data_IF_951754955939
#
_entry.id   IF_951754955939
#
_cell.length_a   1.000
_cell.length_b   1.000
_cell.length_c   1.000
_cell.angle_alpha   90.00
_cell.angle_beta   90.00
_cell.angle_gamma   90.00
#
_symmetry.space_group_name_H-M   'P 1'
#
loop_
_entity.id
_entity.type
_entity.pdbx_description
1 polymer ?
#
# COMPACT_ATOMS: atom_id res chain seq x y z
N UNK A 1 6.57 -17.75 2.03
CA UNK A 1 6.75 -16.27 3.38
C UNK A 1 6.61 -15.22 2.79
N UNK A 2 5.86 -14.01 2.85
CA UNK A 2 6.13 -12.87 2.70
C UNK A 2 7.45 -12.05 2.92
N UNK A 3 8.59 -11.62 1.98
CA UNK A 3 9.25 -10.61 1.90
C UNK A 3 9.40 -9.71 0.99
N UNK A 4 10.31 -9.10 1.81
CA UNK A 4 10.41 -7.58 0.82
C UNK A 4 10.69 -7.72 -0.64
N UNK A 5 10.82 -9.13 -1.08
CA UNK A 5 11.30 -9.07 -2.56
C UNK A 5 9.82 -9.38 -3.42
N UNK A 6 9.20 -10.22 -2.32
CA UNK A 6 8.05 -10.89 -2.95
C UNK A 6 7.00 -9.54 -2.74
N UNK A 7 7.02 -8.28 -2.03
CA UNK A 7 6.47 -7.57 -1.75
C UNK A 7 6.71 -6.58 -2.68
N UNK A 8 7.64 -6.64 -3.35
CA UNK A 8 8.28 -5.59 -4.50
C UNK A 8 7.74 -5.79 -5.82
N UNK A 9 7.44 -7.49 -6.08
CA UNK A 9 7.13 -7.80 -7.09
C UNK A 9 5.47 -7.90 -7.64
N UNK A 10 4.97 -7.85 -6.13
CA UNK A 10 3.48 -7.78 -6.12
C UNK A 10 3.44 -6.30 -6.32
N UNK A 11 3.69 -5.45 -5.64
CA UNK A 11 3.89 -3.39 -5.96
C UNK A 11 4.05 -3.69 -8.04
N UNK A 12 4.96 -4.39 -8.56
CA UNK A 12 5.08 -4.27 -9.61
C UNK A 12 4.12 -4.70 -10.96
N UNK A 13 3.30 -5.60 -10.07
CA UNK A 13 2.02 -6.40 -11.06
C UNK A 13 1.03 -5.63 -10.90
N UNK A 14 0.81 -4.66 -9.49
CA UNK A 14 -0.49 -4.13 -9.05
C UNK A 14 -0.67 -2.78 -9.76
N UNK A 15 0.06 -2.37 -10.53
CA UNK A 15 0.50 -0.83 -10.75
C UNK A 15 -1.21 -0.53 -11.73
N UNK A 16 -1.48 0.74 -11.48
CA UNK A 16 -2.79 0.74 -12.29
C UNK A 16 -4.31 -0.13 -11.32
N UNK A 17 -3.97 -0.83 -10.50
CA UNK A 17 -4.82 -1.45 -10.12
C UNK A 17 -5.98 -0.25 -9.00
N UNK A 18 -7.03 -0.41 -9.27
CA UNK A 18 -7.67 0.85 -8.25
C UNK A 18 -8.20 0.50 -7.02
N UNK A 19 -7.17 1.11 -5.84
CA UNK A 19 -7.37 0.85 -4.55
C UNK A 19 -8.27 1.80 -3.98
N UNK A 20 -8.33 1.58 -2.72
CA UNK A 20 -9.82 2.62 -1.81
C UNK A 20 -8.62 2.81 -0.59
N UNK A 21 -8.63 3.59 -0.01
CA UNK A 21 -7.86 4.01 1.11
C UNK A 21 -9.37 3.54 2.44
N UNK A 22 -8.88 3.75 3.58
CA UNK A 22 -9.62 3.04 4.61
C UNK A 22 -10.83 3.91 4.75
N UNK A 23 -10.87 5.47 4.54
CA UNK A 23 -11.95 6.04 4.04
C UNK A 23 -12.70 5.96 3.03
N UNK A 24 -12.26 5.47 1.80
CA UNK A 24 -13.53 5.21 0.49
C UNK A 24 -12.87 5.74 -0.41
N UNK A 25 -11.45 6.71 -0.57
CA UNK A 25 -11.38 7.25 -1.60
C UNK A 25 -10.34 6.52 -2.65
N UNK A 26 -10.98 6.69 -3.76
CA UNK A 26 -9.92 5.81 -4.86
C UNK A 26 -8.58 6.10 -5.18
N UNK A 27 -7.87 5.47 -5.51
CA UNK A 27 -6.64 5.81 -6.04
C UNK A 27 -5.64 4.78 -6.47
N UNK A 28 -4.39 5.17 -7.51
CA UNK A 28 -3.79 3.86 -8.39
C UNK A 28 -2.50 4.44 -8.02
N UNK A 29 -1.35 3.69 -8.22
CA UNK A 29 0.09 3.98 -8.12
C UNK A 29 0.40 3.27 -9.64
N UNK A 30 1.16 4.15 -9.92
CA UNK A 30 2.89 3.95 -10.71
C UNK A 30 3.89 3.67 -10.43
N UNK A 31 4.80 3.44 -10.86
CA UNK A 31 6.11 3.27 -10.72
C UNK A 31 6.93 3.81 -11.90
N UNK A 32 8.04 4.97 -11.47
CA UNK A 32 8.63 5.30 -12.39
C UNK A 32 9.74 4.47 -13.28
N UNK A 33 10.29 4.61 -14.01
CA UNK A 33 11.04 4.20 -14.91
C UNK A 33 12.67 5.18 -15.12
N UNK A 34 13.69 4.64 -14.51
CA UNK A 34 14.71 5.24 -14.75
C UNK A 34 15.31 5.37 -15.94
N UNK A 35 16.69 5.57 -15.52
CA UNK A 35 17.35 6.23 -16.96
C UNK A 35 17.50 4.55 -17.51
N UNK A 36 17.97 3.85 -16.75
CA UNK A 36 18.58 2.63 -17.46
C UNK A 36 17.11 1.75 -17.37
N UNK A 37 16.22 1.90 -18.27
CA UNK A 37 14.74 1.03 -18.24
C UNK A 37 14.30 0.23 -16.64
N UNK A 38 15.25 0.33 -15.58
CA UNK A 38 14.19 -0.23 -14.72
C UNK A 38 13.61 0.87 -13.91
N UNK A 39 12.65 -0.54 -12.80
CA UNK A 39 12.05 0.65 -12.19
C UNK A 39 12.32 1.31 -10.90
N UNK A 40 12.10 2.64 -10.42
CA UNK A 40 12.73 3.31 -9.67
C UNK A 40 11.85 2.63 -8.03
N UNK A 41 12.34 2.53 -7.19
CA UNK A 41 12.04 2.12 -5.99
C UNK A 41 10.65 3.22 -5.54
N UNK A 42 9.99 3.92 -6.26
CA UNK A 42 9.12 4.91 -5.68
C UNK A 42 7.97 4.69 -6.18
N UNK A 43 6.67 5.18 -5.49
CA UNK A 43 5.37 5.24 -6.00
C UNK A 43 4.41 5.92 -6.14
N UNK A 44 4.11 6.62 -7.51
CA UNK A 44 3.86 7.71 -7.76
C UNK A 44 2.38 7.44 -7.45
N UNK A 45 1.49 7.87 -6.61
CA UNK A 45 0.18 7.66 -5.64
C UNK A 45 -0.59 9.05 -7.14
N UNK A 46 -1.60 8.22 -7.92
CA UNK A 46 -2.26 9.23 -8.90
C UNK A 46 -3.74 9.30 -8.06
N UNK A 47 -4.01 10.24 -7.01
CA UNK A 47 -5.58 10.80 -6.52
C UNK A 47 -5.62 11.80 -7.40
N UNK A 48 -7.09 11.91 -6.83
CA UNK A 48 -8.18 13.32 -7.55
C UNK A 48 -7.80 13.77 -8.02
N UNK A 49 -6.90 15.17 -7.31
CA UNK A 49 -6.68 16.32 -7.57
C UNK A 49 -5.32 16.09 -7.59
N UNK A 50 -4.47 15.57 -7.53
CA UNK A 50 -2.91 15.61 -7.94
C UNK A 50 -1.67 14.55 -7.26
N UNK A 51 -0.68 14.48 -7.91
CA UNK A 51 -0.16 13.17 -7.54
C UNK A 51 0.67 13.36 -6.19
N UNK A 52 1.18 12.03 -5.62
CA UNK A 52 2.22 12.38 -4.73
C UNK A 52 3.20 10.81 -4.67
N UNK A 53 4.28 11.11 -4.20
CA UNK A 53 5.13 10.43 -3.94
C UNK A 53 5.61 9.73 -2.91
N UNK A 54 5.49 8.15 -2.63
CA UNK A 54 5.61 7.62 -2.29
C UNK A 54 6.97 6.65 -1.86
N UNK A 55 8.17 6.69 -1.16
CA UNK A 55 9.21 6.29 -1.06
C UNK A 55 9.08 4.95 -0.93
N UNK A 56 9.90 3.94 -1.38
CA UNK A 56 9.75 2.20 -1.09
C UNK A 56 10.43 1.94 0.52
N UNK A 57 11.01 3.16 0.96
CA UNK A 57 11.60 2.66 2.06
C UNK A 57 10.48 2.89 3.41
N UNK A 58 9.27 3.80 3.00
CA UNK A 58 8.24 4.01 3.56
C UNK A 58 7.18 2.69 3.82
N UNK A 59 7.07 1.78 2.49
CA UNK A 59 6.45 0.73 2.63
C UNK A 59 7.01 -0.38 2.78
N UNK A 60 8.45 -0.51 2.91
CA UNK A 60 9.04 -1.35 3.77
C UNK A 60 8.99 -1.61 4.81
N UNK A 61 9.37 -0.48 5.43
CA UNK A 61 8.95 0.18 7.32
C UNK A 61 7.56 -0.04 7.42
N UNK A 62 6.94 -0.01 7.11
CA UNK A 62 5.43 -0.29 7.43
C UNK A 62 4.69 -1.88 7.18
N UNK A 63 5.61 -2.68 6.04
CA UNK A 63 5.44 -3.97 6.55
C UNK A 63 6.32 -4.65 7.07
N UNK A 64 7.21 -3.70 7.44
CA UNK A 64 8.24 -4.66 8.87
C UNK A 64 7.53 -4.33 10.27
N UNK A 65 6.30 -3.35 10.08
CA UNK A 65 5.89 -3.05 11.32
C UNK A 65 4.42 -4.03 11.60
N UNK A 66 4.20 -3.95 10.33
CA UNK A 66 3.05 -5.33 10.30
C UNK A 66 3.26 -6.35 10.82
N UNK A 67 4.21 -6.77 10.47
CA UNK A 67 4.79 -8.37 11.36
C UNK A 67 5.02 -8.09 13.12
N UNK A 68 4.58 -6.85 13.42
CA UNK A 68 4.20 -7.28 15.26
C UNK A 68 3.17 -6.51 15.56
N UNK A 69 1.97 -6.68 14.72
CA UNK A 69 0.93 -6.69 14.91
C UNK A 69 0.19 -8.23 14.72
N UNK A 70 -0.14 -8.84 15.93
CA UNK A 70 -0.69 -10.08 16.28
C UNK A 70 -2.07 -10.25 15.68
N UNK A 71 -3.06 -8.94 15.80
CA UNK A 71 -4.56 -8.61 15.18
C UNK A 71 -4.52 -8.18 13.82
N UNK A 72 -5.58 -7.35 14.10
CA UNK A 72 -6.40 -6.61 13.26
C UNK A 72 -5.36 -5.73 13.29
N UNK A 73 -5.53 -4.78 11.94
CA UNK A 73 -4.32 -3.56 11.73
C UNK A 73 -5.44 -2.55 11.91
N UNK A 74 -6.06 -2.19 13.05
CA UNK A 74 -7.50 -1.00 12.63
C UNK A 74 -7.45 0.00 12.16
N UNK A 75 -6.36 0.87 11.81
CA UNK A 75 -6.21 2.10 11.35
C UNK A 75 -4.55 2.21 10.80
N UNK A 76 -5.22 2.95 10.00
CA UNK A 76 -3.69 3.06 8.77
C UNK A 76 -2.20 3.42 10.03
N UNK A 77 -2.72 4.13 10.79
CA UNK A 77 -1.94 4.54 11.77
C UNK A 77 -0.96 3.48 12.96
N UNK A 78 -1.55 2.45 12.87
CA UNK A 78 -1.24 1.40 14.03
C UNK A 78 0.14 0.93 13.55
N UNK A 79 0.51 1.13 12.16
CA UNK A 79 1.45 0.97 10.89
C UNK A 79 2.90 1.62 11.22
N UNK A 80 2.27 2.86 12.22
CA UNK A 80 3.59 3.50 12.47
C UNK A 80 3.00 4.65 11.93
N UNK A 81 4.15 5.90 12.75
CA UNK A 81 3.38 7.57 11.96
C UNK A 81 4.73 7.44 10.47
N UNK A 82 4.23 6.74 9.59
CA UNK A 82 4.59 6.38 8.53
C UNK A 82 4.09 7.67 7.49
N UNK A 83 5.18 8.33 6.40
CA UNK A 83 4.41 9.43 5.70
C UNK A 83 3.80 8.36 4.50
N UNK A 84 2.43 8.88 4.16
CA UNK A 84 1.70 8.17 2.84
C UNK A 84 1.22 6.75 3.95
N UNK A 85 1.47 6.53 4.95
CA UNK A 85 0.41 5.39 5.37
C UNK A 85 -0.82 4.91 5.09
N UNK A 86 -1.65 5.87 4.99
CA UNK A 86 -3.17 6.12 4.30
C UNK A 86 -3.15 5.35 2.71
N UNK A 87 -1.54 5.53 2.50
CA UNK A 87 -1.84 4.42 0.77
C UNK A 87 -1.78 3.45 1.28
N UNK A 88 -0.38 2.97 1.94
CA UNK A 88 0.21 1.80 2.49
C UNK A 88 -0.88 0.47 2.22
N UNK A 89 -1.55 1.19 3.68
CA UNK A 89 -2.46 0.17 4.28
C UNK A 89 -3.57 -0.79 3.56
N UNK A 90 -4.22 0.37 2.71
CA UNK A 90 -4.83 -0.48 1.62
C UNK A 90 -4.23 -1.41 0.95
N UNK A 91 -3.37 -0.94 0.15
CA UNK A 91 -1.85 -1.96 -0.27
C UNK A 91 -2.11 -3.28 0.35
N UNK A 92 -0.85 -3.49 1.43
CA UNK A 92 -0.92 -4.06 2.25
C UNK A 92 -1.76 -4.77 2.35
N UNK A 93 -3.16 -4.18 2.84
CA UNK A 93 -4.34 -5.10 2.96
C UNK A 93 -4.67 -6.45 1.78
N UNK A 94 -4.49 -5.87 0.48
CA UNK A 94 -5.37 -6.05 -1.02
C UNK A 94 -4.20 -7.54 -0.96
N UNK A 95 -2.85 -7.14 -0.66
CA UNK A 95 -1.90 -8.46 -0.76
C UNK A 95 -2.31 -9.32 -0.16
N UNK A 96 -2.82 -8.74 0.59
CA UNK A 96 -3.09 -10.42 1.85
C UNK A 96 -2.06 -10.57 3.30
N UNK A 97 -1.74 -9.33 3.32
CA UNK A 97 -0.60 -8.97 4.28
C UNK A 97 -0.91 -8.58 5.64
N UNK A 98 -1.85 -8.08 5.99
CA UNK A 98 -2.67 -7.08 6.96
C UNK A 98 -4.28 -8.03 7.58
N UNK A 99 -4.77 -8.08 8.64
CA UNK A 99 -6.26 -8.09 8.36
C UNK A 99 -6.67 -6.79 9.06
N UNK A 100 -7.79 -6.18 8.64
CA UNK A 100 -8.33 -5.32 9.20
C UNK A 100 -9.91 -5.73 9.32
N UNK A 101 -10.40 -4.50 10.52
CA UNK A 101 -11.70 -4.65 10.37
C UNK A 101 -12.53 -4.84 9.07
N UNK A 102 -13.81 -5.46 9.40
CA UNK A 102 -14.36 -5.43 8.49
C UNK A 102 -15.23 -4.43 8.12
N UNK A 103 -15.27 -3.29 8.51
CA UNK A 103 -16.06 -2.25 8.27
C UNK A 103 -14.99 -1.60 7.07
N UNK A 104 -14.36 -1.33 7.78
CA UNK A 104 -12.82 -0.75 6.56
C UNK A 104 -12.52 -1.21 5.28
N UNK A 105 -12.88 -2.50 5.49
CA UNK A 105 -12.65 -3.72 4.08
C UNK A 105 -13.57 -3.52 3.44
N UNK A 106 -14.85 -2.71 3.67
CA UNK A 106 -15.89 -2.90 2.68
C UNK A 106 -15.93 -1.74 2.63
N UNK A 107 -15.02 -0.44 2.54
CA UNK A 107 -14.43 0.88 2.25
C UNK A 107 -13.62 0.96 1.70
N UNK A 108 -12.60 -0.55 1.34
CA UNK A 108 -11.68 -0.31 0.50
C UNK A 108 -11.93 -1.32 -0.85
N UNK A 109 -13.08 -1.90 -0.36
CA UNK A 109 -13.33 -2.55 -1.62
C UNK A 109 -13.48 -3.81 -1.69
N UNK A 110 -14.23 -4.54 -0.52
CA UNK A 110 -14.01 -5.97 -0.87
C UNK A 110 -14.95 -6.18 -1.38
N UNK A 111 -15.05 -7.40 -2.11
CA UNK A 111 -15.96 -8.02 -3.12
C UNK A 111 -16.64 -9.40 -2.51
N UNK A 112 -17.75 -9.37 -2.77
CA UNK A 112 -18.32 -10.76 -2.44
C UNK A 112 -18.43 -11.83 -2.84
#
# INVERSE_FOLDING_TARGET
MPSEENLWQAVIVFQEYPFKTATGLLFRYKLKVGKNGEYNRELLIDRREKSKSLAWSSVVLAFENSKRVSEEVKKPKALGDIRGVSYIYPILWRFGLIRVPEEIEKKMGKQR
#
